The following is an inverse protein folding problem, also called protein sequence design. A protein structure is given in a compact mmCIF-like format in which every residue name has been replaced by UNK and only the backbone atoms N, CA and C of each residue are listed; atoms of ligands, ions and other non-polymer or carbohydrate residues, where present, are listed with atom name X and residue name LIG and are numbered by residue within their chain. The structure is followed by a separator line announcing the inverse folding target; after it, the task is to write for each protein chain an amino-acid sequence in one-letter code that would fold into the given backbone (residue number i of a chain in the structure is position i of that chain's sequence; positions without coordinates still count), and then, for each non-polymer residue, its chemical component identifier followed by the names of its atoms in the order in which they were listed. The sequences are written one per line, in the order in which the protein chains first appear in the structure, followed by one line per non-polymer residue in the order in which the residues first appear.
data_IF_525002762540
#
_entry.id   IF_525002762540
#
_cell.length_a   1.000
_cell.length_b   1.000
_cell.length_c   1.000
_cell.angle_alpha   90.00
_cell.angle_beta   90.00
_cell.angle_gamma   90.00
#
_symmetry.space_group_name_H-M   'P 1'
#
loop_
_entity.id
_entity.type
_entity.pdbx_description
1 polymer ?
#
# COMPACT_ATOMS: atom_id res chain seq x y z
N UNK A 1 12.30 29.09 0.23
CA UNK A 1 12.32 27.50 -0.34
C UNK A 1 12.14 27.12 -1.88
N UNK A 2 13.22 26.91 -2.22
CA UNK A 2 12.60 26.24 -3.42
C UNK A 2 11.88 24.44 -3.59
N UNK A 3 10.65 24.85 -4.00
CA UNK A 3 9.48 23.75 -4.15
C UNK A 3 10.16 22.57 -4.64
N UNK A 4 9.76 21.50 -4.56
CA UNK A 4 10.06 20.23 -5.13
C UNK A 4 9.45 20.22 -6.23
N UNK A 5 10.20 19.37 -7.31
CA UNK A 5 10.24 19.20 -8.40
C UNK A 5 9.52 18.05 -8.68
N UNK A 6 8.64 17.72 -9.47
CA UNK A 6 8.13 16.13 -9.72
C UNK A 6 8.77 15.70 -11.38
N UNK A 7 9.72 14.97 -11.15
CA UNK A 7 10.23 14.23 -11.80
C UNK A 7 9.51 13.04 -12.64
N UNK A 8 8.35 12.16 -11.96
CA UNK A 8 8.23 11.53 -12.78
C UNK A 8 6.10 11.07 -12.34
N UNK A 9 5.77 10.36 -12.32
CA UNK A 9 4.55 10.35 -12.05
C UNK A 9 3.59 9.17 -12.92
N UNK A 10 3.17 8.41 -12.19
CA UNK A 10 2.17 7.68 -12.55
C UNK A 10 0.81 6.93 -11.70
N UNK A 11 -0.32 6.84 -12.95
CA UNK A 11 -1.49 6.46 -12.10
C UNK A 11 -2.21 5.11 -12.99
N UNK A 12 -2.38 4.18 -12.31
CA UNK A 12 -3.17 2.94 -12.79
C UNK A 12 -4.49 2.57 -11.98
N UNK A 13 -4.71 1.55 -12.40
CA UNK A 13 -5.92 0.87 -11.43
C UNK A 13 -5.47 -0.71 -11.47
N UNK A 14 -5.98 -1.70 -10.40
CA UNK A 14 -5.47 -2.88 -10.31
C UNK A 14 -6.78 -3.52 -10.05
N UNK A 15 -7.31 -4.66 -10.58
CA UNK A 15 -7.85 -5.41 -10.81
C UNK A 15 -7.76 -6.49 -9.03
N UNK A 16 -9.34 -6.70 -8.68
CA UNK A 16 -9.31 -7.30 -7.75
C UNK A 16 -8.27 -8.71 -7.60
N UNK A 17 -7.97 -9.14 -6.33
CA UNK A 17 -7.64 -10.25 -6.74
C UNK A 17 -6.00 -10.20 -6.98
N UNK A 18 -5.54 -9.36 -7.64
CA UNK A 18 -4.18 -9.17 -7.81
C UNK A 18 -2.95 -9.18 -6.90
N UNK A 19 -2.03 -10.36 -7.42
CA UNK A 19 -1.20 -10.48 -6.25
C UNK A 19 0.19 -10.63 -7.12
N UNK A 20 1.03 -9.86 -6.66
CA UNK A 20 2.49 -9.83 -7.32
C UNK A 20 3.17 -8.01 -7.33
N UNK A 21 4.33 -7.96 -8.04
CA UNK A 21 5.10 -6.96 -8.24
C UNK A 21 4.95 -6.01 -9.43
N UNK A 22 4.66 -4.94 -8.61
CA UNK A 22 4.74 -3.70 -10.27
C UNK A 22 5.83 -3.01 -9.92
N UNK A 23 7.09 -2.86 -10.78
CA UNK A 23 8.26 -1.94 -10.25
C UNK A 23 8.52 -0.74 -12.04
N UNK A 24 8.96 0.38 -11.08
CA UNK A 24 9.04 1.60 -11.89
C UNK A 24 10.27 1.64 -11.62
N UNK A 25 11.09 2.20 -12.62
CA UNK A 25 12.71 2.90 -12.77
C UNK A 25 12.62 4.29 -13.41
N UNK A 26 13.55 4.96 -12.43
CA UNK A 26 13.31 6.40 -12.89
C UNK A 26 15.01 6.69 -13.15
N UNK A 27 15.24 7.11 -14.28
CA UNK A 27 16.57 7.86 -13.72
C UNK A 27 16.43 9.22 -13.26
N UNK A 28 17.67 8.95 -12.23
CA UNK A 28 18.13 10.32 -11.41
C UNK A 28 18.89 11.07 -12.35
N UNK A 29 19.05 12.13 -13.33
CA UNK A 29 19.69 12.40 -14.26
C UNK A 29 21.18 13.21 -13.34
N UNK A 30 20.97 13.67 -12.78
CA UNK A 30 22.04 14.40 -11.77
C UNK A 30 22.05 14.62 -10.31
N UNK A 31 22.68 15.02 -9.61
CA UNK A 31 22.13 14.57 -8.09
C UNK A 31 21.64 15.41 -7.42
N UNK A 32 20.97 15.01 -6.69
CA UNK A 32 19.91 15.99 -5.53
C UNK A 32 20.07 15.81 -4.32
N UNK A 33 19.70 17.30 -3.83
CA UNK A 33 19.62 16.74 -2.03
C UNK A 33 18.52 16.26 -1.15
N UNK A 34 17.67 16.16 -2.04
CA UNK A 34 16.42 15.42 -1.17
C UNK A 34 15.27 14.84 -2.53
N UNK A 35 14.83 13.49 -1.95
CA UNK A 35 14.21 12.99 -3.02
C UNK A 35 13.09 12.24 -1.85
N UNK A 36 11.77 12.70 -2.41
CA UNK A 36 10.71 12.40 -1.82
C UNK A 36 9.66 11.38 -2.88
N UNK A 37 9.47 10.26 -2.64
CA UNK A 37 8.45 8.79 -3.42
C UNK A 37 7.02 9.08 -2.49
N UNK A 38 6.18 9.36 -2.85
CA UNK A 38 4.56 9.64 -3.08
C UNK A 38 3.67 8.09 -3.89
N UNK A 39 2.91 7.73 -2.43
CA UNK A 39 2.31 6.27 -3.16
C UNK A 39 1.59 6.54 -2.58
N UNK A 40 -0.05 6.49 -3.37
CA UNK A 40 -1.01 6.82 -2.72
C UNK A 40 -2.21 5.69 -3.82
N UNK A 41 -3.35 5.23 -2.72
CA UNK A 41 -4.01 4.24 -3.37
C UNK A 41 -5.66 3.97 -2.59
N UNK A 42 -6.72 4.03 -3.67
CA UNK A 42 -7.94 4.18 -3.53
C UNK A 42 -9.45 3.28 -4.06
N UNK A 43 -10.20 2.61 -3.82
CA UNK A 43 -10.44 2.87 -2.10
C UNK A 43 -9.70 1.71 -1.28
N UNK A 44 -8.90 1.99 -0.49
CA UNK A 44 -8.32 0.79 0.70
C UNK A 44 -8.98 -0.01 1.37
N UNK A 45 -10.22 0.58 1.57
CA UNK A 45 -10.78 -0.39 2.49
C UNK A 45 -12.50 -0.62 1.70
N UNK A 46 -12.98 -1.37 2.33
CA UNK A 46 -14.48 -1.42 1.71
C UNK A 46 -15.50 -0.83 2.21
N UNK A 47 -16.20 -0.35 1.58
CA UNK A 47 -17.20 0.55 1.69
C UNK A 47 -18.29 -0.13 2.46
N UNK A 48 -19.45 0.32 3.36
CA UNK A 48 -20.88 -0.55 3.20
C UNK A 48 -21.52 -0.95 2.49
N UNK A 49 -21.56 0.05 1.02
CA UNK A 49 -22.29 -0.39 -0.26
C UNK A 49 -21.67 -1.57 -0.82
N UNK A 50 -20.67 -1.51 -1.23
CA UNK A 50 -19.13 -2.49 -1.46
C UNK A 50 -19.89 -3.67 -1.42
N UNK A 51 -20.34 -4.06 0.20
CA UNK A 51 -20.73 -5.68 0.50
C UNK A 51 -22.15 -5.60 0.86
N UNK A 52 -22.41 -6.77 -0.50
CA UNK A 52 -23.64 -7.39 -0.50
C UNK A 52 -23.52 -8.47 -0.07
N UNK A 53 -24.46 -8.53 0.10
CA UNK A 53 -24.84 -10.35 1.78
C UNK A 53 -23.89 -11.12 0.66
N UNK A 54 -23.87 -11.81 -0.48
CA UNK A 54 -23.32 -12.41 -1.53
C UNK A 54 -21.54 -12.56 -1.17
N UNK A 55 -21.05 -11.27 -0.84
CA UNK A 55 -19.61 -10.60 -0.57
C UNK A 55 -19.50 -10.76 1.10
N UNK A 56 -20.23 -10.61 1.53
CA UNK A 56 -20.31 -10.93 2.84
C UNK A 56 -20.23 -12.87 3.39
N UNK A 57 -20.80 -13.20 3.08
CA UNK A 57 -20.89 -14.70 2.43
C UNK A 57 -20.00 -15.55 2.24
N UNK A 58 -19.15 -14.96 1.08
CA UNK A 58 -17.72 -15.52 0.50
C UNK A 58 -16.49 -15.20 1.66
N UNK A 59 -16.64 -13.78 2.13
CA UNK A 59 -15.38 -12.86 2.78
C UNK A 59 -15.74 -14.51 4.44
N UNK A 60 -16.68 -14.24 4.77
CA UNK A 60 -17.19 -15.46 6.41
C UNK A 60 -16.61 -17.00 5.95
N UNK A 61 -16.73 -17.31 5.02
CA UNK A 61 -16.76 -18.67 4.11
C UNK A 61 -14.89 -18.59 4.20
N UNK A 62 -14.66 -17.74 3.94
CA UNK A 62 -13.28 -17.87 3.34
C UNK A 62 -12.43 -18.11 4.73
N UNK A 63 -12.64 -16.82 5.70
CA UNK A 63 -12.10 -16.58 7.19
C UNK A 63 -12.30 -17.82 7.92
N UNK A 64 -13.50 -18.35 7.90
CA UNK A 64 -13.74 -19.76 8.73
C UNK A 64 -12.87 -20.65 8.56
N UNK A 65 -12.46 -20.90 6.68
CA UNK A 65 -11.34 -22.02 6.57
C UNK A 65 -10.11 -21.10 7.01
N UNK A 66 -10.08 -19.94 6.65
CA UNK A 66 -7.94 -19.74 7.41
C UNK A 66 -7.84 -19.86 8.27
N UNK A 67 -8.72 -19.32 9.52
CA UNK A 67 -8.93 -19.22 11.37
C UNK A 67 -9.80 -19.98 11.50
N UNK A 68 -9.41 -21.46 11.77
CA UNK A 68 -10.84 -22.16 12.37
C UNK A 68 -10.96 -21.91 13.61
N UNK A 69 -9.89 -21.73 14.64
CA UNK A 69 -9.29 -21.91 15.73
C UNK A 69 -10.44 -20.69 16.11
N UNK A 70 -9.73 -19.66 15.49
CA UNK A 70 -10.90 -18.72 15.93
C UNK A 70 -12.58 -18.57 15.89
N UNK A 71 -12.93 -19.24 15.03
CA UNK A 71 -14.35 -19.68 14.96
C UNK A 71 -14.45 -20.27 15.81
N UNK A 72 -13.68 -21.31 16.20
CA UNK A 72 -14.31 -22.51 16.84
C UNK A 72 -14.77 -21.86 18.45
N UNK A 73 -13.83 -21.00 18.73
CA UNK A 73 -14.46 -20.52 20.35
C UNK A 73 -15.56 -19.83 20.49
N UNK A 74 -16.62 -20.00 21.39
CA UNK A 74 -17.58 -19.38 21.71
C UNK A 74 -17.33 -17.53 22.15
N UNK A 75 -16.25 -17.36 21.79
CA UNK A 75 -16.31 -15.61 22.03
C UNK A 75 -16.41 -15.20 21.05
N UNK A 76 -15.65 -16.03 20.16
CA UNK A 76 -15.98 -15.56 18.19
C UNK A 76 -17.42 -15.42 17.83
N UNK A 77 -17.90 -16.68 18.14
CA UNK A 77 -19.48 -16.84 17.89
C UNK A 77 -20.28 -15.44 18.20
N UNK A 78 -20.11 -14.99 19.33
CA UNK A 78 -20.93 -14.05 20.12
C UNK A 78 -20.23 -12.65 19.58
N UNK A 79 -19.44 -12.39 18.54
CA UNK A 79 -18.66 -11.48 18.45
C UNK A 79 -19.52 -11.31 17.13
N UNK A 80 -19.86 -11.80 16.51
CA UNK A 80 -20.59 -11.64 14.98
C UNK A 80 -21.90 -12.23 14.99
N UNK A 81 -23.31 -11.37 15.96
CA UNK A 81 -24.19 -11.84 16.52
C UNK A 81 -25.14 -11.23 15.07
N UNK A 82 -25.19 -9.91 14.50
CA UNK A 82 -25.83 -9.61 13.53
C UNK A 82 -24.82 -9.04 12.36
N UNK A 83 -25.59 -9.26 10.85
CA UNK A 83 -24.97 -9.00 9.73
C UNK A 83 -24.36 -6.99 9.76
N UNK A 84 -24.92 -6.59 10.35
CA UNK A 84 -24.34 -5.29 10.63
C UNK A 84 -22.81 -4.86 11.03
N UNK A 85 -22.79 -6.17 12.16
CA UNK A 85 -21.78 -6.37 13.11
C UNK A 85 -20.70 -6.93 12.28
N UNK A 86 -21.27 -7.92 10.66
CA UNK A 86 -20.46 -8.37 10.15
C UNK A 86 -19.74 -7.39 9.01
N UNK A 87 -20.45 -6.40 8.54
CA UNK A 87 -20.21 -5.69 7.89
C UNK A 87 -19.17 -4.80 7.89
N UNK A 88 -19.83 -4.23 9.31
CA UNK A 88 -18.59 -2.76 9.91
C UNK A 88 -17.26 -3.96 10.70
N UNK A 89 -16.98 -4.63 10.99
CA UNK A 89 -15.92 -5.64 11.35
C UNK A 89 -15.07 -6.05 9.89
N UNK A 90 -15.78 -6.18 8.43
CA UNK A 90 -15.28 -6.27 7.67
C UNK A 90 -14.59 -5.10 7.20
N UNK A 91 -15.38 -3.52 6.97
CA UNK A 91 -15.13 -2.88 6.56
C UNK A 91 -13.72 -2.31 7.49
N UNK A 92 -13.92 -2.59 8.83
CA UNK A 92 -12.44 -1.99 9.37
C UNK A 92 -11.31 -2.73 9.51
N UNK A 93 -11.60 -4.39 8.89
CA UNK A 93 -10.26 -5.23 9.07
C UNK A 93 -9.88 -5.87 8.26
N UNK A 94 -10.72 -5.69 6.65
CA UNK A 94 -10.17 -5.78 5.12
C UNK A 94 -9.79 -4.98 4.50
N UNK A 95 -8.56 -4.99 4.36
CA UNK A 95 -7.79 -3.76 3.12
C UNK A 95 -7.37 -4.31 2.45
N UNK A 96 -6.97 -3.44 1.00
CA UNK A 96 -5.62 -3.63 -0.01
C UNK A 96 -4.48 -3.30 0.26
N UNK A 97 -3.91 -4.17 0.10
CA UNK A 97 -2.44 -4.21 1.23
C UNK A 97 -1.31 -4.31 0.47
N UNK A 98 -0.56 -2.89 0.02
CA UNK A 98 0.32 -3.08 -0.79
C UNK A 98 2.21 -2.68 -0.18
N UNK A 99 2.81 -2.84 -0.01
CA UNK A 99 4.16 -2.62 0.26
C UNK A 99 4.70 -1.68 -0.71
N UNK A 100 5.53 -0.70 -0.18
CA UNK A 100 6.04 0.02 -1.03
C UNK A 100 7.77 -0.12 -0.62
N UNK A 101 8.63 -0.27 -1.69
CA UNK A 101 10.17 -0.95 -1.54
C UNK A 101 10.65 0.30 -2.57
N UNK A 102 12.19 0.57 -2.34
CA UNK A 102 13.12 1.76 -3.11
C UNK A 102 14.42 1.26 -2.86
N UNK A 103 14.92 1.44 -4.16
CA UNK A 103 16.22 0.88 -4.42
C UNK A 103 17.16 1.98 -5.14
N UNK A 104 18.14 2.49 -4.88
CA UNK A 104 19.00 3.32 -5.68
C UNK A 104 20.28 2.92 -5.84
N UNK A 105 20.37 2.22 -7.47
CA UNK A 105 21.25 1.97 -7.90
C UNK A 105 21.64 0.36 -7.66
N UNK A 106 21.10 -0.65 -7.47
CA UNK A 106 20.27 -1.80 -6.93
C UNK A 106 20.15 -1.84 -5.45
N UNK A 107 21.21 -0.71 -4.88
CA UNK A 107 20.94 -0.43 -3.28
C UNK A 107 19.52 -0.44 -2.93
N UNK A 108 19.66 -1.15 -1.43
CA UNK A 108 18.28 -1.50 -0.87
C UNK A 108 18.34 0.18 -0.16
N UNK A 109 17.19 1.04 -0.53
CA UNK A 109 17.48 2.19 0.24
C UNK A 109 16.25 2.93 1.12
N UNK A 110 14.76 1.78 1.45
CA UNK A 110 13.62 1.70 2.25
C UNK A 110 12.64 1.13 1.53
N UNK A 111 11.74 0.88 2.85
CA UNK A 111 10.54 0.21 2.40
C UNK A 111 9.55 1.05 3.34
N UNK A 112 8.20 0.68 3.11
CA UNK A 112 6.87 1.12 3.98
C UNK A 112 6.04 0.26 4.05
N UNK A 113 5.66 -0.60 4.71
CA UNK A 113 5.10 -2.00 5.15
C UNK A 113 3.49 -1.42 5.92
N UNK A 114 3.49 -0.04 6.51
CA UNK A 114 2.86 1.00 6.88
C UNK A 114 0.74 1.05 5.90
N UNK A 115 -0.10 0.38 6.46
CA UNK A 115 -1.06 0.51 5.53
C UNK A 115 -1.88 2.12 5.62
N UNK A 116 -1.13 3.18 5.37
CA UNK A 116 -1.89 4.35 4.92
C UNK A 116 -2.17 4.05 3.65
N UNK A 117 -3.32 4.93 3.02
CA UNK A 117 -3.84 5.19 1.62
C UNK A 117 -3.24 6.47 1.25
N UNK A 118 -1.91 7.19 1.71
CA UNK A 118 -0.94 7.70 1.46
C UNK A 118 0.42 7.66 2.14
N UNK A 119 1.23 7.60 1.33
CA UNK A 119 2.64 7.40 2.56
C UNK A 119 3.67 7.98 1.40
N UNK A 120 4.81 8.75 2.14
CA UNK A 120 5.88 9.31 1.49
C UNK A 120 7.18 8.53 2.48
N UNK A 121 7.96 8.17 1.43
CA UNK A 121 9.28 7.75 1.66
C UNK A 121 9.91 9.32 1.24
N UNK A 122 10.80 9.90 2.42
CA UNK A 122 11.38 11.03 2.18
C UNK A 122 13.07 10.53 2.45
N UNK A 123 13.83 11.20 1.66
CA UNK A 123 15.73 11.15 1.88
C UNK A 123 16.18 12.38 1.73
N UNK A 124 17.23 12.13 3.11
CA UNK A 124 18.02 13.50 2.37
C UNK A 124 19.66 13.22 2.62
N UNK A 125 20.37 13.54 2.51
CA UNK A 125 22.30 13.15 3.29
C UNK A 125 21.60 12.99 4.64
N UNK A 126 21.01 13.73 5.49
CA UNK A 126 21.10 13.53 6.93
C UNK A 126 20.40 12.64 7.93
N UNK A 127 18.56 12.87 6.84
CA UNK A 127 17.58 12.15 7.44
C UNK A 127 16.93 11.23 6.49
N UNK A 128 15.97 10.24 6.83
CA UNK A 128 15.26 9.72 5.97
C UNK A 128 13.75 9.49 6.90
N UNK A 129 12.94 9.56 6.02
CA UNK A 129 11.39 8.59 6.78
C UNK A 129 11.68 7.30 7.51
N UNK A 130 10.62 6.84 8.19
CA UNK A 130 10.91 5.75 8.97
C UNK A 130 10.87 4.49 8.27
N UNK A 131 11.89 3.68 8.33
CA UNK A 131 11.82 2.30 7.21
C UNK A 131 12.71 2.69 6.25
N UNK A 132 13.18 3.84 6.26
CA UNK A 132 14.57 4.60 5.05
C UNK A 132 15.96 4.65 5.48
N UNK A 133 16.53 4.70 4.63
CA UNK A 133 18.31 4.65 5.18
C UNK A 133 18.61 5.98 4.63
N UNK A 134 19.02 7.40 5.27
CA UNK A 134 19.18 8.29 4.49
C UNK A 134 20.31 8.35 3.36
N UNK A 135 20.55 9.22 2.36
CA UNK A 135 21.61 8.51 0.94
C UNK A 135 22.43 9.98 0.97
N UNK A 136 24.00 9.44 1.22
CA UNK A 136 25.08 10.06 0.86
C UNK A 136 24.68 11.34 -0.26
N UNK A 137 24.13 10.53 -1.69
CA UNK A 137 24.20 10.82 -2.75
C UNK A 137 23.05 10.32 -3.20
N UNK A 138 21.95 11.47 -3.81
CA UNK A 138 20.52 11.02 -4.57
C UNK A 138 21.10 11.16 -6.46
N UNK A 139 21.36 10.27 -7.12
CA UNK A 139 21.69 10.14 -8.42
C UNK A 139 21.62 8.93 -9.15
N UNK A 140 21.30 8.74 -9.83
CA UNK A 140 21.73 7.36 -11.11
C UNK A 140 19.90 6.54 -10.67
N UNK A 141 19.95 5.34 -10.87
CA UNK A 141 18.59 4.67 -11.10
C UNK A 141 18.01 4.26 -9.77
N UNK A 142 17.10 4.95 -9.68
CA UNK A 142 15.77 4.98 -8.86
C UNK A 142 14.74 3.77 -9.16
N UNK A 143 14.86 2.70 -8.56
CA UNK A 143 13.71 1.80 -8.89
C UNK A 143 12.81 1.66 -7.94
N UNK A 144 11.29 1.84 -7.52
CA UNK A 144 10.61 1.81 -7.15
C UNK A 144 9.80 0.49 -7.38
N UNK A 145 9.37 -0.11 -6.21
CA UNK A 145 8.63 -1.21 -6.55
C UNK A 145 7.22 -1.53 -5.43
N UNK A 146 6.20 -1.59 -6.16
CA UNK A 146 4.83 -1.92 -5.76
C UNK A 146 4.81 -3.34 -5.34
N UNK A 147 4.74 -3.77 -4.05
CA UNK A 147 4.76 -5.70 -3.62
C UNK A 147 3.00 -5.55 -3.36
N UNK A 148 2.04 -5.81 -4.01
CA UNK A 148 0.77 -6.10 -3.68
C UNK A 148 0.03 -7.83 -3.03
N UNK A 149 -0.25 -7.95 -1.92
CA UNK A 149 -0.58 -8.77 -1.29
C UNK A 149 -2.36 -8.86 -1.27
N UNK A 150 -3.10 -8.18 -1.68
CA UNK A 150 -4.40 -7.98 -1.89
C UNK A 150 -4.89 -6.88 -2.51
N UNK A 151 -5.79 -6.48 -3.33
CA UNK A 151 -6.65 -5.96 -3.96
C UNK A 151 -8.08 -6.55 -3.87
N UNK A 152 -9.09 -5.56 -2.77
CA UNK A 152 -10.16 -5.72 -2.12
C UNK A 152 -11.43 -5.86 -3.31
N UNK A 153 -11.12 -4.29 -4.28
CA UNK A 153 -11.64 -3.91 -5.59
C UNK A 153 -11.61 -3.77 -6.87
N UNK A 154 -12.19 -4.42 -7.85
CA UNK A 154 -11.75 -3.73 -9.64
C UNK A 154 -11.92 -2.35 -9.46
N UNK A 155 -10.70 -1.67 -10.12
CA UNK A 155 -10.41 -0.28 -10.68
C UNK A 155 -9.83 0.14 -9.19
N UNK A 156 -9.54 -0.44 -8.26
CA UNK A 156 -8.57 0.13 -6.99
C UNK A 156 -7.71 0.84 -7.71
N UNK A 157 -7.69 2.26 -7.71
CA UNK A 157 -6.74 3.64 -8.26
C UNK A 157 -5.76 3.47 -7.68
N UNK A 158 -3.97 4.04 -7.87
CA UNK A 158 -3.44 4.24 -7.64
C UNK A 158 -2.38 5.15 -8.04
N UNK A 159 -1.58 6.00 -7.35
CA UNK A 159 -0.53 6.99 -8.14
C UNK A 159 0.77 6.50 -7.34
N UNK A 160 1.70 7.02 -7.88
CA UNK A 160 3.54 7.04 -7.29
C UNK A 160 4.13 8.39 -8.33
N UNK A 161 4.17 9.27 -7.58
CA UNK A 161 5.18 10.51 -7.60
C UNK A 161 6.37 10.21 -7.22
N UNK A 162 6.90 10.18 -7.89
CA UNK A 162 8.69 11.30 -7.31
C UNK A 162 9.38 12.19 -7.68
N UNK A 163 9.81 13.12 -6.40
CA UNK A 163 10.20 14.54 -6.09
C UNK A 163 11.39 14.70 -6.34
N UNK A 164 11.72 15.64 -6.15
CA UNK A 164 13.18 15.94 -6.02
C UNK A 164 13.41 17.01 -5.82
N UNK A 165 14.54 17.77 -5.07
CA UNK A 165 15.30 18.97 -4.82
C UNK A 165 16.72 19.33 -4.56
#
# INVERSE_FOLDING_TARGET
MNEMKTIYHVEGKLCKEFVGQISYTVCLEQSWDELDIEFSLSPQYFRPEDLTQERIQEITEYCKKEYPDFFSSKESLNLFSSDDEIKDAICHNTKTEIHTLATLNDEFIGGIHRQLSTRHMHFTKADASDGCIPQSKIEGVLKVTLIVFSVLLDNTEYSLAVRVR
#
